data_IF_896866589343
#
_entry.id   IF_896866589343
#
_cell.length_a   1.000
_cell.length_b   1.000
_cell.length_c   1.000
_cell.angle_alpha   90.00
_cell.angle_beta   90.00
_cell.angle_gamma   90.00
#
_symmetry.space_group_name_H-M   'P 1'
#
loop_
_entity.id
_entity.type
_entity.pdbx_description
1 polymer ?
#
# COMPACT_ATOMS: atom_id res chain seq x y z
N UNK A 1 20.37 9.91 21.37
CA UNK A 1 20.44 8.42 22.19
C UNK A 1 19.84 7.54 21.34
N UNK A 2 21.01 6.39 20.30
CA UNK A 2 20.68 5.52 19.46
C UNK A 2 19.63 4.48 19.11
N UNK A 3 18.95 5.12 18.07
CA UNK A 3 17.43 4.65 18.24
C UNK A 3 17.17 2.74 17.92
N UNK A 4 18.49 2.14 18.05
CA UNK A 4 19.04 1.20 17.41
C UNK A 4 19.27 -0.04 18.59
N UNK A 5 18.46 0.21 19.72
CA UNK A 5 18.88 -0.89 20.94
C UNK A 5 17.95 -1.91 20.51
N UNK A 6 17.20 -2.64 19.74
CA UNK A 6 16.25 -3.82 19.36
C UNK A 6 15.81 -3.84 17.84
N UNK A 7 16.02 -5.25 17.61
CA UNK A 7 15.75 -5.15 16.27
C UNK A 7 14.51 -4.88 15.52
N UNK A 8 13.60 -5.27 16.68
CA UNK A 8 12.06 -5.36 16.73
C UNK A 8 11.40 -3.48 16.56
N UNK A 9 12.33 -2.72 16.50
CA UNK A 9 12.27 -1.14 16.07
C UNK A 9 13.25 -0.90 14.81
N UNK A 10 14.00 -1.69 14.51
CA UNK A 10 14.50 -1.73 13.08
C UNK A 10 15.66 -1.51 13.62
N UNK A 11 16.66 -1.68 12.08
CA UNK A 11 18.00 -1.66 11.89
C UNK A 11 18.73 -0.39 10.64
N UNK A 12 19.91 -0.26 10.99
CA UNK A 12 20.16 1.14 10.35
C UNK A 12 19.67 1.22 8.81
N UNK A 13 20.03 -0.95 7.95
CA UNK A 13 19.32 -1.10 7.05
C UNK A 13 17.87 -0.89 6.77
N UNK A 14 16.83 -1.16 7.27
CA UNK A 14 15.78 -0.91 7.36
C UNK A 14 15.75 0.92 7.32
N UNK A 15 15.96 1.41 8.53
CA UNK A 15 15.62 2.78 8.49
C UNK A 15 16.14 3.56 7.01
N UNK A 16 17.31 2.89 6.37
CA UNK A 16 18.13 3.89 5.30
C UNK A 16 16.79 3.24 4.30
N UNK A 17 16.56 2.10 3.94
CA UNK A 17 15.39 1.98 3.44
C UNK A 17 14.25 2.88 3.65
N UNK A 18 13.86 3.05 4.64
CA UNK A 18 12.37 3.52 5.26
C UNK A 18 12.26 5.22 4.32
N UNK A 19 13.84 5.52 4.73
CA UNK A 19 14.30 6.94 3.89
C UNK A 19 14.41 6.91 2.78
N UNK A 20 15.25 6.40 1.97
CA UNK A 20 14.32 6.26 0.21
C UNK A 20 13.37 6.01 0.12
N UNK A 21 12.61 5.16 0.16
CA UNK A 21 11.29 4.97 0.27
C UNK A 21 10.71 6.50 0.51
N UNK A 22 10.56 6.67 1.90
CA UNK A 22 10.17 8.20 1.95
C UNK A 22 10.10 9.38 1.02
N UNK A 23 11.49 9.48 0.69
CA UNK A 23 11.59 10.45 -0.15
C UNK A 23 10.98 10.18 -1.64
N UNK A 24 10.90 9.17 -2.13
CA UNK A 24 10.46 8.50 -3.54
C UNK A 24 9.42 8.66 -3.86
N UNK A 25 8.32 8.51 -2.84
CA UNK A 25 6.48 8.40 -1.91
C UNK A 25 6.28 10.03 -1.75
N UNK A 26 7.45 10.84 -1.43
CA UNK A 26 7.27 11.98 -0.76
C UNK A 26 6.01 11.75 0.11
N UNK A 27 6.55 10.78 1.23
CA UNK A 27 5.28 10.79 2.71
C UNK A 27 5.78 11.49 3.55
N UNK A 28 4.89 11.18 4.65
CA UNK A 28 5.04 11.60 6.24
C UNK A 28 5.76 10.26 6.92
N UNK A 29 5.55 8.98 6.34
CA UNK A 29 6.26 7.73 6.91
C UNK A 29 6.52 6.74 6.02
N UNK A 30 6.89 5.64 6.00
CA UNK A 30 7.22 4.95 5.49
C UNK A 30 6.98 3.79 6.42
N UNK A 31 6.33 2.61 6.60
CA UNK A 31 6.73 1.42 7.18
C UNK A 31 7.09 0.36 6.42
N UNK A 32 7.75 -0.80 6.75
CA UNK A 32 8.51 -1.45 6.16
C UNK A 32 7.48 -2.68 6.73
N UNK A 33 7.05 -4.53 6.15
CA UNK A 33 6.52 -5.57 6.48
C UNK A 33 7.38 -6.37 5.90
N UNK A 34 7.26 -7.91 6.37
CA UNK A 34 8.14 -8.83 5.51
C UNK A 34 7.56 -9.55 4.46
N UNK A 35 6.67 -8.92 4.43
CA UNK A 35 5.66 -9.99 3.34
C UNK A 35 5.09 -8.11 2.54
N UNK A 36 4.59 -8.13 1.09
CA UNK A 36 3.74 -7.35 0.52
C UNK A 36 2.55 -7.26 0.57
N UNK A 37 1.90 -8.80 1.21
CA UNK A 37 0.63 -8.75 2.06
C UNK A 37 1.21 -8.28 2.88
N UNK A 38 1.77 -8.51 4.26
CA UNK A 38 1.61 -7.44 5.28
C UNK A 38 0.86 -6.36 5.48
N UNK A 39 2.07 -5.43 4.32
CA UNK A 39 1.51 -4.13 4.43
C UNK A 39 0.07 -3.51 3.77
N UNK A 40 -0.36 -4.33 2.96
CA UNK A 40 -1.99 -4.66 2.88
C UNK A 40 -2.87 -4.81 4.49
N UNK A 41 -2.57 -5.94 5.39
CA UNK A 41 -2.86 -5.88 6.31
C UNK A 41 -2.62 -5.04 7.73
N UNK A 42 -1.64 -4.69 7.37
CA UNK A 42 -0.72 -3.45 8.76
C UNK A 42 -2.18 -2.04 8.47
N UNK A 43 -2.38 -1.43 7.20
CA UNK A 43 -3.57 -0.30 6.84
C UNK A 43 -4.84 -0.92 7.17
N UNK A 44 -5.36 -1.93 6.84
CA UNK A 44 -6.54 -2.71 7.17
C UNK A 44 -7.07 -2.58 8.96
N UNK A 45 -6.01 -3.55 9.46
CA UNK A 45 -6.03 -3.39 10.89
C UNK A 45 -5.65 -2.32 11.85
N UNK A 46 -4.97 -1.51 11.39
CA UNK A 46 -4.77 -0.02 11.89
C UNK A 46 -6.12 0.41 11.98
N UNK A 47 -7.03 0.68 11.08
CA UNK A 47 -7.57 1.65 10.77
C UNK A 47 -9.16 1.21 11.08
N UNK A 48 -9.63 0.04 10.52
CA UNK A 48 -10.46 -0.16 10.99
C UNK A 48 -11.25 -0.78 12.13
N UNK A 49 -12.75 -1.04 12.38
CA UNK A 49 -12.93 -1.52 13.72
C UNK A 49 -14.31 -2.04 13.67
N UNK A 50 -14.49 -2.43 14.45
CA UNK A 50 -15.76 -3.70 14.63
C UNK A 50 -16.80 -2.73 13.98
N UNK A 51 -17.55 -2.79 13.21
CA UNK A 51 -19.09 -2.21 12.04
C UNK A 51 -18.72 -1.62 11.62
N UNK A 52 -17.42 -1.36 10.56
CA UNK A 52 -16.98 -0.49 9.51
C UNK A 52 -17.10 -1.71 8.27
N UNK A 53 -16.99 -0.67 7.42
CA UNK A 53 -17.15 -1.22 5.88
C UNK A 53 -16.28 -0.32 5.10
N UNK A 54 -15.19 -1.46 4.45
CA UNK A 54 -14.54 -1.42 3.54
C UNK A 54 -15.17 -1.50 1.75
N UNK A 55 -14.88 -0.56 1.17
CA UNK A 55 -15.03 -0.58 -0.22
C UNK A 55 -13.83 -1.10 -1.37
N UNK A 56 -13.76 -2.36 -2.01
CA UNK A 56 -12.30 -2.29 -2.48
C UNK A 56 -12.55 -3.18 -4.26
N UNK A 57 -11.88 -2.37 -4.83
CA UNK A 57 -11.88 -2.44 -6.18
C UNK A 57 -11.88 -4.13 -6.40
N UNK A 58 -12.44 -4.26 -7.33
CA UNK A 58 -12.82 -6.22 -8.05
C UNK A 58 -11.79 -6.48 -8.77
N UNK A 59 -11.12 -5.67 -9.05
CA UNK A 59 -9.29 -5.77 -9.75
C UNK A 59 -8.13 -6.05 -8.87
N UNK A 60 -8.43 -5.95 -7.19
CA UNK A 60 -7.51 -6.34 -6.60
C UNK A 60 -6.88 -7.58 -6.41
N UNK A 61 -5.60 -7.56 -6.03
CA UNK A 61 -4.54 -8.90 -5.59
C UNK A 61 -5.19 -10.08 -5.03
N UNK A 62 -5.52 -11.15 -5.70
CA UNK A 62 -6.36 -12.47 -5.16
C UNK A 62 -6.70 -12.44 -3.67
N UNK A 63 -5.01 -12.82 -2.73
CA UNK A 63 -4.94 -12.51 -1.32
C UNK A 63 -5.97 -11.31 -0.63
N UNK A 64 -5.52 -10.38 -1.71
CA UNK A 64 -5.92 -8.92 -1.13
C UNK A 64 -8.00 -8.77 -0.98
N UNK A 65 -8.69 -9.46 -1.81
CA UNK A 65 -9.69 -10.13 -1.77
C UNK A 65 -10.26 -11.20 -0.89
N UNK A 66 -9.14 -12.44 -0.56
CA UNK A 66 -9.33 -13.53 0.60
C UNK A 66 -9.50 -12.62 2.15
N UNK A 67 -8.32 -11.62 2.82
CA UNK A 67 -8.15 -11.04 3.54
C UNK A 67 -9.66 -9.93 3.99
N UNK A 68 -9.78 -9.04 3.02
CA UNK A 68 -11.05 -8.49 2.78
C UNK A 68 -12.38 -8.96 2.90
N UNK A 69 -12.39 -11.05 2.33
CA UNK A 69 -13.66 -11.09 2.46
C UNK A 69 -13.59 -12.38 3.96
N UNK A 70 -12.93 -12.48 4.53
CA UNK A 70 -12.15 -13.69 5.46
C UNK A 70 -12.01 -13.47 6.48
N UNK A 71 -11.17 -12.67 6.70
CA UNK A 71 -9.94 -12.36 7.95
C UNK A 71 -10.80 -10.80 8.41
N UNK A 72 -11.22 -10.40 7.80
CA UNK A 72 -11.88 -8.72 8.34
C UNK A 72 -13.46 -8.77 8.62
N UNK A 73 -14.00 -10.08 8.38
CA UNK A 73 -15.35 -10.56 8.84
C UNK A 73 -15.24 -11.09 10.42
N UNK A 74 -14.33 -11.60 10.66
CA UNK A 74 -13.77 -12.10 11.84
C UNK A 74 -14.00 -11.11 13.32
N UNK A 75 -12.92 -10.13 12.44
CA UNK A 75 -13.35 -9.19 13.31
C UNK A 75 -14.63 -7.89 13.01
N UNK A 76 -15.55 -8.37 12.18
CA UNK A 76 -17.09 -7.23 12.56
C UNK A 76 -16.42 -6.34 11.18
N UNK A 77 -15.84 -6.20 10.27
CA UNK A 77 -15.69 -5.62 9.34
C UNK A 77 -16.23 -5.98 8.00
N UNK A 78 -16.76 -5.59 7.29
CA UNK A 78 -17.44 -5.98 6.34
C UNK A 78 -16.70 -5.13 4.75
N UNK A 79 -16.61 -5.96 4.26
CA UNK A 79 -16.03 -5.74 2.31
C UNK A 79 -16.85 -5.86 1.29
N UNK A 80 -17.40 -4.67 0.22
CA UNK A 80 -17.88 -4.45 -0.86
C UNK A 80 -17.13 -4.27 -1.90
N UNK A 81 -17.11 -5.05 -3.16
CA UNK A 81 -16.62 -4.76 -4.08
C UNK A 81 -17.41 -4.14 -4.82
N UNK A 82 -16.30 -3.39 -5.77
CA UNK A 82 -16.84 -2.54 -6.95
C UNK A 82 -15.98 -2.85 -7.98
N UNK A 83 -16.93 -2.06 -8.96
CA UNK A 83 -16.35 -2.16 -10.76
C UNK A 83 -15.58 -1.30 -10.98
N UNK A 84 -14.29 -1.75 -11.32
CA UNK A 84 -13.29 -0.58 -11.06
C UNK A 84 -13.58 0.07 -12.29
N UNK A 85 -14.10 -0.15 -13.81
CA UNK A 85 -14.70 0.94 -14.75
C UNK A 85 -15.46 1.82 -14.53
N UNK A 86 -16.36 1.86 -13.34
CA UNK A 86 -17.77 2.53 -13.01
C UNK A 86 -17.39 3.18 -11.14
N UNK A 87 -16.91 4.50 -11.87
CA UNK A 87 -16.92 5.73 -10.62
C UNK A 87 -18.37 5.34 -9.84
N UNK A 88 -19.39 5.40 -11.03
CA UNK A 88 -20.79 5.45 -10.34
C UNK A 88 -21.16 4.51 -8.98
N UNK A 89 -20.33 2.73 -9.76
CA UNK A 89 -21.13 1.76 -8.73
C UNK A 89 -20.20 2.14 -7.55
N UNK A 90 -19.04 2.79 -7.44
CA UNK A 90 -18.10 2.75 -6.33
C UNK A 90 -18.67 3.86 -5.10
N UNK A 91 -19.53 4.98 -5.95
CA UNK A 91 -20.17 5.99 -5.23
C UNK A 91 -21.63 5.60 -4.48
N UNK A 92 -21.72 4.39 -5.40
CA UNK A 92 -23.16 3.97 -4.96
C UNK A 92 -23.68 3.07 -3.72
N UNK A 93 -22.35 2.76 -3.81
CA UNK A 93 -21.59 1.76 -2.62
C UNK A 93 -21.36 2.30 -1.77
N UNK A 94 -20.77 3.68 -1.34
CA UNK A 94 -20.22 4.43 -0.27
C UNK A 94 -21.69 4.39 0.83
N UNK A 95 -21.30 3.82 2.10
CA UNK A 95 -22.16 3.63 3.15
C UNK A 95 -21.48 5.36 4.24
N UNK A 96 -22.69 5.63 5.29
CA UNK A 96 -22.19 5.87 6.79
C UNK A 96 -21.14 4.99 7.16
N UNK A 97 -20.92 3.71 7.37
CA UNK A 97 -20.03 2.75 7.51
C UNK A 97 -19.13 2.71 6.98
N UNK A 98 -18.75 3.27 5.13
CA UNK A 98 -17.29 3.26 4.64
C UNK A 98 -16.36 3.95 5.40
N UNK A 99 -15.13 2.86 5.86
CA UNK A 99 -14.23 3.66 6.53
C UNK A 99 -12.84 3.69 5.31
N UNK A 100 -12.69 2.85 4.56
CA UNK A 100 -11.65 2.82 3.76
C UNK A 100 -12.01 2.53 2.44
N UNK A 101 -11.78 2.95 1.10
CA UNK A 101 -11.29 2.40 -0.66
C UNK A 101 -10.10 2.18 -0.71
N UNK A 102 -10.00 0.98 -1.10
CA UNK A 102 -8.75 0.05 -1.30
C UNK A 102 -9.24 -0.24 -3.12
N UNK A 103 -7.61 0.51 -3.48
CA UNK A 103 -7.80 0.52 -4.78
C UNK A 103 -6.35 -0.39 -5.42
N UNK A 104 -6.22 -0.94 -6.36
CA UNK A 104 -5.48 -1.41 -7.24
C UNK A 104 -5.41 -0.61 -8.57
N UNK A 105 -4.25 0.35 -9.02
CA UNK A 105 -4.31 0.73 -10.46
C UNK A 105 -3.31 0.68 -10.94
N UNK A 106 -2.94 0.25 -12.02
CA UNK A 106 -3.54 -0.72 -13.17
C UNK A 106 -4.09 -2.05 -12.13
N UNK A 107 -5.33 -2.68 -12.41
CA UNK A 107 -6.12 -3.81 -11.93
C UNK A 107 -4.95 -4.93 -11.74
N UNK A 108 -4.96 -5.87 -11.01
CA UNK A 108 -3.97 -7.23 -10.48
C UNK A 108 -4.30 -8.05 -11.88
N UNK A 109 -3.86 -8.62 -12.90
CA UNK A 109 -4.20 -9.58 -13.79
C UNK A 109 -4.95 -8.88 -15.08
N UNK A 110 -5.80 -7.65 -14.46
CA UNK A 110 -6.89 -7.56 -15.48
C UNK A 110 -6.82 -6.29 -16.65
N UNK A 111 -5.62 -5.59 -15.81
CA UNK A 111 -5.22 -4.19 -16.30
C UNK A 111 -6.23 -3.03 -16.19
N UNK A 112 -7.60 -3.19 -15.62
CA UNK A 112 -8.34 -1.56 -16.04
C UNK A 112 -7.75 -0.93 -15.26
N UNK A 113 -8.15 0.56 -15.61
CA UNK A 113 -7.46 2.37 -14.62
C UNK A 113 -8.77 2.37 -14.07
N UNK A 114 -8.62 2.95 -13.32
CA UNK A 114 -9.57 3.82 -12.24
C UNK A 114 -9.18 5.09 -11.92
N UNK A 115 -10.46 6.19 -12.60
CA UNK A 115 -10.25 7.75 -12.16
C UNK A 115 -9.46 8.40 -10.88
N UNK A 116 -8.32 8.01 -10.54
CA UNK A 116 -7.82 8.08 -9.10
C UNK A 116 -8.23 9.36 -8.81
N UNK A 117 -8.68 10.93 -9.12
CA UNK A 117 -8.75 11.83 -9.34
C UNK A 117 -9.84 11.97 -8.52
N UNK A 118 -11.35 11.63 -8.73
CA UNK A 118 -12.49 11.68 -8.54
C UNK A 118 -12.92 10.13 -7.06
N UNK A 119 -12.20 9.29 -6.77
CA UNK A 119 -12.22 8.65 -6.06
C UNK A 119 -11.46 9.36 -4.88
N UNK A 120 -10.16 9.93 -4.84
CA UNK A 120 -9.44 11.05 -3.72
C UNK A 120 -10.64 11.65 -3.23
N UNK A 121 -11.31 12.57 -4.60
CA UNK A 121 -12.40 13.62 -4.32
C UNK A 121 -13.51 13.59 -3.38
N UNK A 122 -14.23 12.06 -4.00
CA UNK A 122 -15.02 11.68 -3.42
C UNK A 122 -14.67 11.52 -1.82
N UNK A 123 -13.95 10.76 -1.78
CA UNK A 123 -13.31 10.06 -0.40
C UNK A 123 -12.87 10.96 0.61
N UNK A 124 -12.39 12.34 0.05
CA UNK A 124 -11.69 13.22 1.02
C UNK A 124 -13.22 14.22 1.27
N UNK A 125 -14.11 14.28 0.93
CA UNK A 125 -15.84 14.77 1.15
C UNK A 125 -16.03 14.01 1.54
N UNK A 126 -15.78 12.46 1.85
CA UNK A 126 -16.90 11.84 2.64
C UNK A 126 -16.11 11.53 4.12
N UNK A 127 -14.56 11.70 4.02
CA UNK A 127 -13.80 11.34 5.05
C UNK A 127 -13.16 10.27 5.61
N UNK A 128 -13.35 9.22 3.93
CA UNK A 128 -12.90 7.86 4.28
C UNK A 128 -11.87 7.72 3.97
N UNK A 129 -11.01 7.02 4.12
CA UNK A 129 -9.52 6.78 3.67
C UNK A 129 -9.40 5.99 2.66
N UNK A 130 -8.08 6.18 2.14
CA UNK A 130 -7.99 5.54 0.66
C UNK A 130 -6.63 5.26 0.82
N UNK A 131 -6.57 3.88 0.37
CA UNK A 131 -5.32 3.12 0.07
C UNK A 131 -4.93 2.62 -1.58
N UNK A 132 -3.62 2.99 -2.36
CA UNK A 132 -3.79 2.90 -3.37
C UNK A 132 -2.38 1.85 -3.63
N UNK A 133 -3.00 0.41 -4.00
CA UNK A 133 -1.80 -0.33 -4.31
C UNK A 133 -0.94 -0.10 -5.43
N UNK A 134 0.41 0.60 -5.29
CA UNK A 134 0.86 1.29 -6.38
C UNK A 134 2.05 0.47 -6.62
N UNK A 135 2.10 -0.94 -6.58
CA UNK A 135 2.99 -1.82 -7.11
C UNK A 135 3.11 -1.55 -8.16
N UNK A 136 2.44 -1.68 -9.13
CA UNK A 136 2.54 -1.59 -10.67
C UNK A 136 3.17 -0.20 -11.07
N UNK A 137 2.48 0.87 -11.07
CA UNK A 137 3.03 2.54 -10.61
C UNK A 137 4.14 2.81 -10.48
N UNK A 138 4.73 1.94 -9.34
CA UNK A 138 6.00 2.28 -8.48
C UNK A 138 5.91 4.10 -8.16
N UNK A 139 6.76 4.22 -6.91
CA UNK A 139 6.43 5.62 -6.85
C UNK A 139 7.61 6.86 -7.86
N UNK A 140 7.56 5.81 -9.06
CA UNK A 140 8.41 6.74 -10.20
C UNK A 140 7.73 7.88 -11.07
N UNK A 141 6.61 6.81 -11.55
CA UNK A 141 5.26 7.39 -12.62
C UNK A 141 3.97 7.82 -11.32
N UNK A 142 4.22 6.79 -10.66
CA UNK A 142 2.62 7.21 -9.98
C UNK A 142 3.16 7.66 -8.31
N UNK A 143 2.96 9.02 -8.20
CA UNK A 143 2.80 9.64 -6.20
C UNK A 143 0.94 9.48 -5.60
N UNK A 144 0.55 8.30 -5.49
CA UNK A 144 -0.47 8.50 -4.78
C UNK A 144 -1.06 9.24 -3.80
N UNK A 145 0.24 10.13 -2.95
CA UNK A 145 0.19 10.83 -1.86
C UNK A 145 -0.20 11.90 -2.20
N UNK A 146 0.64 12.49 -3.27
CA UNK A 146 0.41 13.55 -4.06
C UNK A 146 -1.17 14.11 -4.50
N UNK A 147 -1.74 12.70 -5.13
CA UNK A 147 -2.95 12.63 -5.56
C UNK A 147 -3.84 12.69 -4.60
N UNK A 148 -3.92 12.63 -3.23
CA UNK A 148 -4.43 13.18 -2.08
C UNK A 148 -4.77 11.77 -1.71
N UNK A 149 -4.15 10.41 -2.26
CA UNK A 149 -4.52 9.02 -1.32
C UNK A 149 -4.01 9.11 0.22
N UNK A 150 -4.29 8.92 1.31
CA UNK A 150 -3.91 8.67 2.55
C UNK A 150 -2.37 7.44 2.93
N UNK A 151 -2.57 6.27 2.02
CA UNK A 151 -1.69 5.92 1.66
C UNK A 151 -1.65 5.15 0.75
N UNK A 152 0.05 4.97 0.08
CA UNK A 152 0.43 4.17 -0.59
C UNK A 152 1.26 2.97 -0.64
N UNK A 153 0.65 1.68 -0.98
CA UNK A 153 1.31 0.50 -0.45
C UNK A 153 1.96 0.02 -2.08
N UNK A 154 3.52 -0.43 -1.84
CA UNK A 154 3.81 -1.21 -2.77
C UNK A 154 4.44 -2.66 -2.44
N UNK A 155 4.19 -4.08 -3.52
CA UNK A 155 5.12 -4.88 -3.12
C UNK A 155 6.53 -4.83 -3.27
N UNK A 156 7.36 -4.54 -2.46
CA UNK A 156 8.69 -4.55 -2.50
C UNK A 156 9.12 -5.47 -3.04
N UNK A 157 8.83 -7.06 -2.82
CA UNK A 157 9.38 -8.24 -3.79
C UNK A 157 9.24 -8.03 -5.69
N UNK A 158 8.69 -7.08 -5.83
CA UNK A 158 8.64 -6.80 -7.17
C UNK A 158 9.56 -5.77 -7.90
N UNK A 159 9.19 -4.76 -8.16
CA UNK A 159 10.08 -3.97 -9.03
C UNK A 159 10.84 -3.43 -7.97
N UNK A 160 11.12 -2.82 -6.70
CA UNK A 160 11.52 -2.45 -5.72
C UNK A 160 12.87 -3.25 -5.51
N UNK A 161 12.73 -4.67 -5.51
CA UNK A 161 14.08 -5.73 -5.61
C UNK A 161 14.63 -5.84 -6.89
N UNK A 162 13.54 -6.52 -7.85
CA UNK A 162 13.82 -5.94 -9.28
C UNK A 162 14.82 -7.64 -9.50
N UNK A 163 14.74 -9.01 -8.97
CA UNK A 163 15.89 -9.61 -8.57
C UNK A 163 15.10 -10.86 -8.68
N UNK A 164 13.71 -11.60 -8.09
CA UNK A 164 13.10 -12.42 -7.16
C UNK A 164 13.98 -13.06 -6.69
N UNK A 165 14.24 -12.15 -5.05
CA UNK A 165 15.47 -12.67 -3.87
C UNK A 165 15.12 -12.07 -3.11
N UNK A 166 14.08 -10.89 -2.82
CA UNK A 166 13.65 -10.37 -1.65
C UNK A 166 12.19 -10.51 -1.79
N UNK A 167 12.15 -10.33 -0.44
CA UNK A 167 10.59 -10.64 -0.19
C UNK A 167 10.07 -9.25 1.05
N UNK A 168 9.27 -8.34 0.15
CA UNK A 168 8.58 -7.36 1.69
C UNK A 168 7.68 -6.38 1.00
N UNK A 169 6.89 -5.70 1.74
CA UNK A 169 5.90 -4.46 1.75
C UNK A 169 6.44 -3.51 1.76
N UNK A 170 5.92 -2.19 1.46
CA UNK A 170 6.25 -1.24 1.58
C UNK A 170 5.08 -0.16 1.74
N UNK A 171 4.83 0.01 2.74
CA UNK A 171 3.35 1.11 3.42
C UNK A 171 3.60 2.84 3.32
N UNK A 172 3.90 3.38 2.22
CA UNK A 172 4.06 5.32 2.46
C UNK A 172 2.64 5.61 3.16
N UNK A 173 2.46 6.41 3.89
CA UNK A 173 1.28 7.50 4.82
C UNK A 173 1.51 8.77 5.48
N UNK A 174 0.62 9.24 4.92
CA UNK A 174 0.34 10.54 5.03
C UNK A 174 0.43 10.45 6.82
N UNK A 175 0.67 12.27 6.99
CA UNK A 175 0.35 12.50 8.29
C UNK A 175 -1.22 11.85 8.93
N UNK A 176 -1.86 12.07 8.28
CA UNK A 176 -3.64 11.93 9.12
C UNK A 176 -3.83 10.62 9.76
N UNK A 177 -2.92 9.46 9.14
CA UNK A 177 -3.13 8.39 9.41
C UNK A 177 -2.04 7.65 10.03
N UNK A 178 -0.72 8.26 9.92
CA UNK A 178 0.83 8.20 10.69
C UNK A 178 0.48 7.77 12.43
N UNK A 179 -0.47 8.32 13.26
CA UNK A 179 -0.60 7.74 14.45
C UNK A 179 -1.30 6.26 15.07
N UNK A 180 -2.27 6.21 13.92
CA UNK A 180 -2.71 4.81 13.99
C UNK A 180 -1.65 3.75 13.67
N UNK A 181 -1.46 3.99 12.90
CA UNK A 181 -0.47 3.07 12.06
C UNK A 181 0.39 2.65 13.19
N UNK A 182 1.16 3.31 13.25
CA UNK A 182 2.53 3.24 14.34
C UNK A 182 2.29 3.01 15.75
N UNK A 183 0.90 3.17 15.78
CA UNK A 183 0.18 2.47 17.37
C UNK A 183 0.71 0.68 16.85
N UNK A 184 -0.73 0.39 15.95
CA UNK A 184 -0.23 -0.52 15.47
C UNK A 184 1.16 -1.65 15.27
N UNK A 185 1.75 -0.70 14.68
CA UNK A 185 3.02 -1.31 13.94
C UNK A 185 4.22 -1.94 15.14
N UNK A 186 3.86 -0.87 15.92
CA UNK A 186 4.57 -1.23 17.21
C UNK A 186 4.50 -2.75 17.95
N UNK A 187 2.87 -2.81 18.10
CA UNK A 187 2.33 -4.24 18.87
C UNK A 187 2.20 -5.42 18.07
N UNK A 188 2.50 -4.98 16.72
CA UNK A 188 2.04 -6.40 15.95
C UNK A 188 2.83 -7.28 15.41
N UNK A 189 4.20 -6.06 15.94
CA UNK A 189 5.65 -7.25 15.96
C UNK A 189 5.88 -7.35 14.08
N UNK A 190 5.06 -6.39 13.11
CA UNK A 190 5.35 -6.05 11.41
C UNK A 190 7.01 -5.74 10.91
N UNK A 191 7.78 -6.70 10.74
CA UNK A 191 8.78 -5.88 10.40
C UNK A 191 9.51 -6.37 9.17
N UNK A 192 10.79 -6.23 8.38
CA UNK A 192 11.42 -6.69 7.63
C UNK A 192 12.60 -6.88 7.88
N UNK A 193 13.66 -7.54 7.63
CA UNK A 193 14.72 -8.38 8.00
C UNK A 193 15.48 -7.27 7.24
N UNK A 194 16.87 -7.16 8.04
CA UNK A 194 18.09 -6.32 7.76
C UNK A 194 18.35 -6.97 6.12
N UNK A 195 18.69 -8.00 6.34
CA UNK A 195 18.50 -8.96 4.86
C UNK A 195 17.80 -8.52 3.33
N UNK A 196 16.80 -8.35 3.81
CA UNK A 196 15.63 -8.04 2.59
C UNK A 196 15.39 -6.81 2.07
N UNK A 197 15.43 -5.78 3.38
CA UNK A 197 15.94 -4.37 3.88
C UNK A 197 17.10 -4.24 2.29
N UNK A 198 18.14 -4.81 2.74
CA UNK A 198 19.51 -4.67 2.19
C UNK A 198 19.52 -4.89 0.39
N UNK A 199 18.58 -6.12 0.00
CA UNK A 199 18.25 -6.36 -0.78
C UNK A 199 17.58 -5.53 -1.54
N UNK A 200 16.34 -5.29 -1.51
CA UNK A 200 15.99 -4.47 -1.88
C UNK A 200 16.22 -2.47 -1.98
N UNK A 201 17.22 -1.91 -1.10
CA UNK A 201 17.97 -0.70 -1.47
C UNK A 201 18.92 -1.53 -2.76
N UNK A 202 19.54 -2.26 -2.80
CA UNK A 202 20.49 -2.91 -4.18
C UNK A 202 19.60 -2.64 -5.20
N UNK A 203 18.53 -3.43 -4.94
CA UNK A 203 16.92 -3.01 -6.51
C UNK A 203 16.81 -1.79 -6.94
N UNK A 204 16.59 -1.14 -5.49
CA UNK A 204 16.48 0.61 -5.67
C UNK A 204 17.43 1.17 -6.83
N UNK A 205 18.69 1.10 -6.38
CA UNK A 205 19.50 1.15 -7.60
C UNK A 205 19.37 1.58 -8.93
N UNK A 206 18.94 0.43 -9.21
CA UNK A 206 18.63 -0.16 -10.77
C UNK A 206 17.19 0.21 -11.51
N UNK A 207 16.28 0.87 -10.14
CA UNK A 207 15.05 0.78 -10.58
C UNK A 207 14.41 1.17 -11.83
N UNK A 208 15.11 2.47 -11.68
CA UNK A 208 14.55 3.73 -13.17
C UNK A 208 15.51 2.95 -14.46
N UNK A 209 16.44 2.36 -14.46
CA UNK A 209 17.32 1.45 -15.59
C UNK A 209 16.21 -0.03 -16.14
N UNK A 210 15.50 -0.41 -15.07
CA UNK A 210 14.94 -1.47 -15.23
C UNK A 210 13.37 -1.10 -15.77
N UNK A 211 12.63 -0.27 -14.90
CA UNK A 211 11.64 0.13 -15.71
C UNK A 211 11.36 1.33 -17.44
N UNK A 212 12.83 1.52 -17.06
CA UNK A 212 12.90 2.17 -18.70
C UNK A 212 12.85 1.05 -19.63
N UNK A 213 13.25 0.02 -19.25
CA UNK A 213 13.80 -1.06 -20.23
C UNK A 213 12.40 -1.68 -20.40
N UNK A 214 11.73 -2.19 -19.11
CA UNK A 214 9.84 -2.75 -19.28
C UNK A 214 9.43 -1.91 -20.10
N UNK A 215 9.44 -0.43 -20.48
CA UNK A 215 8.44 0.25 -21.17
C UNK A 215 9.01 0.16 -22.79
N UNK A 216 10.48 0.23 -22.82
CA UNK A 216 10.56 0.06 -24.39
C UNK A 216 10.22 -1.22 -25.01
N UNK A 217 10.39 -2.51 -24.12
CA UNK A 217 10.08 -3.18 -24.12
C UNK A 217 8.30 -3.87 -24.55
N UNK A 218 7.70 -3.10 -23.99
CA UNK A 218 6.10 -3.13 -24.09
C UNK A 218 5.41 -2.32 -25.58
N UNK A 219 6.33 -1.41 -26.11
CA UNK A 219 6.29 -0.68 -27.63
C UNK A 219 6.00 -1.99 -28.76
N UNK A 220 6.89 -2.95 -28.54
CA UNK A 220 7.05 -4.17 -29.27
C UNK A 220 5.72 -5.25 -28.98
#
# INVERSE_FOLDING_TARGET
>A
ISHYTYGRYGSTTTIELENILKELEQAYHVFLTGTGFGGIALALMSLCRPGDEILVSDNVYGPTKEISQELLKEFDVSAKFYNPESFEDLKNKISKKTKMILVENPGSNTFEFQDLSKITQIAKRKKIFTLLDNTWGTPLYLKPLKLGFDMSFCSATKYFSGHSDAMGGSLAVNKKVFKQIMFFYKLSGYRMSADEAYLIIRGLRTLDTRLNAHYENTKE
#
